data_IF_923150154535
#
_entry.id   IF_923150154535
#
_cell.length_a   1.000
_cell.length_b   1.000
_cell.length_c   1.000
_cell.angle_alpha   90.00
_cell.angle_beta   90.00
_cell.angle_gamma   90.00
#
_symmetry.space_group_name_H-M   'P 1'
#
loop_
_entity.id
_entity.type
_entity.pdbx_description
1 polymer ?
#
# COMPACT_ATOMS: atom_id res chain seq x y z
N UNK A 1 -20.41 31.17 -11.09
CA UNK A 1 -18.91 31.82 -11.83
C UNK A 1 -17.97 30.56 -11.91
N UNK A 2 -18.02 31.03 -13.66
CA UNK A 2 -17.28 30.05 -13.97
C UNK A 2 -16.54 29.78 -13.23
N UNK A 3 -15.22 28.51 -12.48
CA UNK A 3 -14.03 28.26 -12.47
C UNK A 3 -13.54 27.93 -13.73
N UNK A 4 -12.81 28.37 -14.23
CA UNK A 4 -11.71 27.86 -15.69
C UNK A 4 -11.22 26.47 -14.77
N UNK A 5 -11.39 25.10 -15.29
CA UNK A 5 -10.63 24.29 -15.49
C UNK A 5 -9.10 24.72 -16.60
N UNK A 6 -8.34 24.85 -15.54
CA UNK A 6 -6.90 25.08 -16.75
C UNK A 6 -6.37 23.57 -17.28
N UNK A 7 -6.76 23.44 -18.39
CA UNK A 7 -6.32 22.81 -18.90
C UNK A 7 -5.25 22.65 -19.64
N UNK A 8 -4.35 22.48 -18.88
CA UNK A 8 -2.59 21.93 -18.80
C UNK A 8 -2.03 20.77 -19.98
N UNK A 9 -2.47 20.63 -21.08
CA UNK A 9 -1.49 20.27 -22.26
C UNK A 9 -0.52 20.92 -22.20
N UNK A 10 0.43 20.71 -21.50
CA UNK A 10 2.20 21.27 -21.87
C UNK A 10 2.84 20.81 -23.11
N UNK A 11 2.42 21.04 -24.03
CA UNK A 11 3.76 20.59 -24.86
C UNK A 11 5.04 20.83 -24.94
N UNK A 12 6.11 20.13 -24.73
CA UNK A 12 7.29 20.40 -24.68
C UNK A 12 8.46 20.98 -25.33
N UNK A 13 8.07 22.56 -25.10
CA UNK A 13 8.95 24.01 -26.13
C UNK A 13 8.76 25.00 -25.02
N UNK A 14 8.03 25.56 -24.10
CA UNK A 14 8.02 26.70 -23.43
C UNK A 14 9.21 26.91 -22.35
N UNK A 15 9.97 28.01 -22.52
CA UNK A 15 10.98 28.24 -21.75
C UNK A 15 10.33 29.87 -20.89
N UNK A 16 9.65 29.24 -19.26
CA UNK A 16 10.00 30.43 -18.21
C UNK A 16 10.70 30.90 -17.93
N UNK A 17 10.77 32.45 -17.76
CA UNK A 17 11.69 33.44 -17.21
C UNK A 17 11.09 34.01 -15.64
N UNK A 18 12.41 33.69 -14.73
CA UNK A 18 11.97 34.14 -13.18
C UNK A 18 12.64 35.15 -13.38
N UNK A 19 12.29 36.28 -12.29
CA UNK A 19 13.05 36.87 -11.87
C UNK A 19 13.11 36.98 -10.11
N UNK A 20 14.55 36.60 -9.69
CA UNK A 20 14.53 36.41 -8.16
C UNK A 20 14.65 37.78 -7.53
N UNK A 21 14.37 38.08 -6.56
CA UNK A 21 14.37 39.20 -5.68
C UNK A 21 14.73 38.93 -4.23
N UNK A 22 15.27 39.85 -3.71
CA UNK A 22 15.73 39.83 -2.26
C UNK A 22 16.44 38.65 -1.88
N UNK A 23 17.41 38.43 -2.64
CA UNK A 23 18.38 37.67 -2.52
C UNK A 23 19.03 38.54 -1.66
N UNK A 24 19.68 37.88 -0.29
CA UNK A 24 20.58 38.12 0.45
C UNK A 24 21.99 38.53 0.19
N UNK A 25 22.83 39.68 0.13
CA UNK A 25 24.05 39.25 -0.70
C UNK A 25 25.23 38.25 -0.11
N UNK A 26 25.24 38.13 1.20
CA UNK A 26 25.98 36.94 1.56
C UNK A 26 25.19 34.88 1.04
N UNK A 27 24.05 35.13 0.59
CA UNK A 27 23.81 34.54 -0.52
C UNK A 27 24.13 34.70 -1.59
N UNK A 28 24.47 35.75 -2.37
CA UNK A 28 24.43 35.55 -3.76
C UNK A 28 25.85 35.37 -3.92
N UNK A 29 27.03 35.99 -2.78
CA UNK A 29 28.22 35.31 -2.73
C UNK A 29 28.57 34.02 -2.87
N UNK A 30 27.64 33.61 -1.75
CA UNK A 30 28.04 32.00 -2.24
C UNK A 30 27.64 31.06 -3.28
N UNK A 31 26.57 31.42 -3.93
CA UNK A 31 25.51 31.07 -4.98
C UNK A 31 26.94 31.92 -6.20
N UNK A 32 28.04 32.49 -6.22
CA UNK A 32 29.32 33.34 -7.30
C UNK A 32 30.22 32.27 -6.82
N UNK A 33 30.72 31.90 -5.63
CA UNK A 33 31.20 31.44 -5.35
C UNK A 33 31.53 29.35 -5.88
N UNK A 34 29.97 29.01 -5.70
CA UNK A 34 29.84 27.70 -6.20
C UNK A 34 29.52 27.61 -7.17
N UNK A 35 29.20 28.27 -8.52
CA UNK A 35 29.43 28.48 -10.06
C UNK A 35 30.50 28.72 -10.28
N UNK A 36 31.11 29.35 -9.92
CA UNK A 36 32.89 29.75 -10.22
C UNK A 36 33.87 28.03 -10.05
N UNK A 37 33.57 27.47 -8.32
CA UNK A 37 33.76 26.11 -8.41
C UNK A 37 33.49 25.47 -9.59
N UNK A 38 32.15 24.87 -9.97
CA UNK A 38 31.63 24.08 -10.98
C UNK A 38 32.03 24.92 -12.64
N UNK A 39 32.91 25.98 -13.23
CA UNK A 39 32.88 26.56 -13.76
C UNK A 39 31.69 27.01 -14.60
N UNK A 40 31.08 27.24 -13.54
CA UNK A 40 29.41 27.63 -14.89
C UNK A 40 29.18 29.26 -14.86
N UNK A 41 28.54 29.81 -15.54
CA UNK A 41 28.08 31.06 -15.57
C UNK A 41 26.74 31.25 -14.51
N UNK A 42 27.03 31.94 -13.80
CA UNK A 42 26.27 32.05 -12.10
C UNK A 42 23.89 31.20 -12.89
N UNK A 43 23.81 32.60 -13.86
CA UNK A 43 22.47 32.17 -14.60
C UNK A 43 22.55 30.39 -14.95
N UNK A 44 23.27 29.89 -15.33
CA UNK A 44 23.81 28.55 -15.99
C UNK A 44 23.31 27.45 -14.89
N UNK A 45 24.48 27.87 -13.86
CA UNK A 45 24.49 27.05 -12.44
C UNK A 45 23.09 27.46 -11.51
N UNK A 46 22.54 28.37 -11.49
CA UNK A 46 21.27 28.30 -11.09
C UNK A 46 19.96 27.53 -11.86
N UNK A 47 20.00 28.08 -12.67
CA UNK A 47 18.65 27.05 -13.82
C UNK A 47 18.63 25.57 -13.78
N UNK A 48 20.24 25.50 -13.98
CA UNK A 48 20.67 23.49 -13.26
C UNK A 48 20.41 23.55 -11.89
N UNK A 49 20.73 24.13 -11.09
CA UNK A 49 20.06 23.87 -9.57
C UNK A 49 18.40 24.03 -9.69
N UNK A 50 18.17 24.33 -10.18
CA UNK A 50 16.12 24.56 -10.28
C UNK A 50 16.11 23.03 -10.74
N UNK A 51 16.79 23.07 -11.92
CA UNK A 51 16.01 21.75 -12.79
C UNK A 51 16.43 20.43 -11.82
N UNK A 52 17.52 20.49 -11.27
CA UNK A 52 17.67 19.21 -10.59
C UNK A 52 16.92 19.39 -8.92
N UNK A 53 16.68 20.31 -8.70
CA UNK A 53 15.94 20.15 -7.20
C UNK A 53 14.68 20.17 -7.53
N UNK A 54 14.15 20.65 -8.68
CA UNK A 54 12.11 20.24 -9.16
C UNK A 54 12.55 18.77 -9.52
N UNK A 55 13.52 18.25 -10.20
CA UNK A 55 13.41 17.43 -10.99
C UNK A 55 12.27 15.97 -10.81
N UNK A 56 11.30 16.19 -10.91
CA UNK A 56 10.25 14.97 -10.43
C UNK A 56 10.56 13.71 -11.87
N UNK A 57 11.20 12.85 -11.11
CA UNK A 57 12.52 11.93 -12.02
C UNK A 57 11.00 10.45 -11.98
N UNK A 58 10.73 10.66 -11.24
CA UNK A 58 9.15 9.62 -11.20
C UNK A 58 8.00 9.81 -12.52
N UNK A 59 7.99 11.27 -12.34
CA UNK A 59 6.81 11.83 -13.09
C UNK A 59 7.33 11.77 -14.81
N UNK A 60 8.70 12.16 -15.19
CA UNK A 60 9.00 12.16 -15.72
C UNK A 60 9.41 10.90 -16.92
N UNK A 61 9.74 9.66 -15.91
CA UNK A 61 9.57 8.32 -16.09
C UNK A 61 8.36 7.46 -16.46
N UNK A 62 7.58 7.99 -15.54
CA UNK A 62 6.09 7.53 -16.00
C UNK A 62 5.38 8.04 -17.19
N UNK A 63 6.05 9.36 -17.71
CA UNK A 63 5.22 9.56 -18.91
C UNK A 63 5.94 8.99 -20.28
N UNK A 64 7.08 9.06 -20.29
CA UNK A 64 8.30 8.79 -21.42
C UNK A 64 8.64 7.75 -21.52
N UNK A 65 8.65 6.69 -20.41
CA UNK A 65 9.44 5.26 -20.64
C UNK A 65 8.35 4.21 -21.15
N UNK A 66 8.72 3.67 -22.44
CA UNK A 66 8.09 2.72 -23.77
C UNK A 66 7.89 1.23 -22.29
N UNK A 67 8.78 1.30 -21.12
CA UNK A 67 8.03 0.28 -20.54
C UNK A 67 6.89 0.41 -19.72
N UNK A 68 6.52 1.64 -19.15
CA UNK A 68 5.91 1.28 -18.04
C UNK A 68 4.31 2.09 -18.89
N UNK A 69 4.16 2.63 -20.60
CA UNK A 69 2.81 2.24 -21.04
C UNK A 69 3.09 0.60 -21.55
N UNK A 70 3.68 -0.09 -21.33
CA UNK A 70 3.53 -1.34 -22.28
C UNK A 70 2.72 -2.44 -20.82
N UNK A 71 3.31 -1.89 -19.34
CA UNK A 71 2.81 -2.33 -18.41
C UNK A 71 1.53 -2.12 -18.10
N UNK A 72 1.14 -0.58 -18.07
CA UNK A 72 -0.35 0.00 -18.01
C UNK A 72 -1.04 -0.85 -18.80
N UNK A 73 -1.05 -1.61 -20.21
CA UNK A 73 -1.47 -1.88 -21.43
C UNK A 73 -2.18 -3.21 -20.59
N UNK A 74 -0.52 -3.82 -20.38
CA UNK A 74 -0.82 -5.40 -19.70
C UNK A 74 -1.62 -5.51 -18.42
N UNK A 75 -1.94 -4.65 -17.11
CA UNK A 75 -2.28 -4.33 -16.00
C UNK A 75 -3.99 -3.82 -17.04
N UNK A 76 -4.46 -3.12 -17.86
CA UNK A 76 -5.33 -3.27 -18.52
C UNK A 76 -6.29 -4.12 -19.06
N UNK A 77 -5.49 -4.84 -19.50
CA UNK A 77 -5.95 -6.10 -20.36
C UNK A 77 -6.50 -7.28 -19.09
N UNK A 78 -5.31 -7.22 -17.99
CA UNK A 78 -5.74 -8.08 -17.09
C UNK A 78 -6.83 -7.91 -16.44
N UNK A 79 -7.75 -6.31 -15.78
CA UNK A 79 -8.45 -6.02 -15.50
C UNK A 79 -9.79 -6.17 -16.51
N UNK A 80 -9.78 -6.08 -17.63
CA UNK A 80 -11.30 -5.60 -18.72
C UNK A 80 -11.39 -4.45 -18.38
N UNK A 81 -10.20 -3.47 -18.42
CA UNK A 81 -10.51 -2.10 -18.41
C UNK A 81 -9.14 -1.37 -19.63
N UNK A 82 -9.33 0.31 -19.62
CA UNK A 82 -8.34 0.82 -21.05
C UNK A 82 -7.66 1.95 -20.07
N UNK A 83 -6.48 2.09 -20.74
CA UNK A 83 -6.16 2.73 -20.22
C UNK A 83 -6.13 4.52 -20.40
N UNK A 84 -6.54 5.10 -19.53
CA UNK A 84 -6.95 6.61 -19.49
C UNK A 84 -5.86 7.35 -20.72
N UNK A 85 -6.86 7.98 -21.62
CA UNK A 85 -5.88 8.75 -22.62
C UNK A 85 -5.17 10.48 -21.58
N UNK A 86 -6.19 10.75 -20.57
CA UNK A 86 -6.02 12.17 -20.09
C UNK A 86 -5.21 11.77 -18.87
N UNK A 87 -4.20 12.73 -18.61
CA UNK A 87 -3.49 12.62 -17.90
C UNK A 87 -4.20 13.74 -16.37
N UNK A 88 -4.00 12.78 -15.16
CA UNK A 88 -4.42 12.86 -13.93
C UNK A 88 -3.49 13.79 -13.59
N UNK A 89 -3.31 15.12 -13.36
CA UNK A 89 -2.60 15.64 -12.75
C UNK A 89 -3.30 16.23 -11.02
N UNK A 90 -2.49 16.69 -10.46
CA UNK A 90 -2.33 17.29 -8.99
C UNK A 90 -1.37 17.28 -8.13
N UNK A 91 -1.31 18.55 -7.51
CA UNK A 91 -0.14 18.78 -6.52
C UNK A 91 0.10 17.73 -5.28
N UNK A 92 -0.75 16.99 -4.82
CA UNK A 92 -0.42 15.83 -4.24
C UNK A 92 0.35 14.98 -4.76
N UNK A 93 0.92 15.02 -6.32
CA UNK A 93 1.51 13.88 -6.68
C UNK A 93 2.76 13.87 -6.82
N UNK A 94 2.77 15.17 -7.00
CA UNK A 94 4.21 15.45 -7.06
C UNK A 94 5.06 15.41 -6.04
N UNK A 95 3.91 15.81 -4.45
CA UNK A 95 4.84 15.78 -3.53
C UNK A 95 4.95 14.49 -2.78
N UNK A 96 4.24 13.05 -3.44
CA UNK A 96 4.06 11.81 -3.09
C UNK A 96 5.61 11.19 -3.73
N UNK A 97 5.70 11.65 -5.15
CA UNK A 97 6.69 11.69 -5.63
C UNK A 97 8.13 11.87 -5.30
N UNK A 98 8.17 13.08 -4.70
CA UNK A 98 9.42 13.39 -3.86
C UNK A 98 9.63 12.72 -2.70
N UNK A 99 8.26 12.38 -1.77
CA UNK A 99 8.31 11.35 -0.60
C UNK A 99 8.95 10.23 -0.84
N UNK A 100 8.53 9.43 -2.32
CA UNK A 100 9.15 8.15 -2.86
C UNK A 100 10.41 8.01 -3.00
N UNK A 101 10.86 9.23 -3.93
CA UNK A 101 12.32 9.62 -4.04
C UNK A 101 13.12 9.26 -2.77
N UNK A 102 12.93 10.37 -1.61
CA UNK A 102 13.54 10.12 -0.27
C UNK A 102 13.55 8.85 0.27
N UNK A 103 12.49 7.99 0.70
CA UNK A 103 11.66 6.97 0.86
C UNK A 103 12.87 5.37 0.57
N UNK A 104 13.22 5.50 -0.90
CA UNK A 104 13.29 4.83 -1.53
C UNK A 104 14.88 4.83 -1.77
N UNK A 105 15.63 6.15 -1.99
CA UNK A 105 16.70 6.50 -2.69
C UNK A 105 16.70 6.79 -4.11
N UNK A 106 15.41 7.05 -4.66
CA UNK A 106 15.75 7.29 -6.07
C UNK A 106 15.76 8.50 -6.79
N UNK A 107 17.22 8.41 -7.51
CA UNK A 107 17.83 9.89 -8.09
C UNK A 107 17.16 9.52 -9.36
N UNK A 108 17.40 8.65 -10.31
CA UNK A 108 17.84 8.57 -11.69
C UNK A 108 16.67 7.14 -12.42
N UNK A 109 16.83 7.39 -13.70
CA UNK A 109 15.87 6.68 -14.33
C UNK A 109 16.06 5.21 -13.96
N UNK A 110 17.24 4.99 -14.51
CA UNK A 110 17.91 3.87 -14.10
C UNK A 110 17.45 3.03 -12.74
N UNK A 111 17.64 3.51 -11.96
CA UNK A 111 17.09 2.81 -10.30
C UNK A 111 15.39 2.78 -10.89
N UNK A 112 14.87 3.36 -11.60
CA UNK A 112 13.15 3.46 -11.33
C UNK A 112 13.46 1.97 -12.29
N UNK A 113 13.76 2.13 -13.32
CA UNK A 113 13.91 0.81 -14.43
C UNK A 113 14.16 -0.01 -13.64
N UNK A 114 14.93 -0.67 -12.84
CA UNK A 114 15.81 -1.87 -12.28
C UNK A 114 14.22 -1.78 -10.63
N UNK A 115 13.80 -0.88 -10.54
CA UNK A 115 12.91 -0.98 -9.16
C UNK A 115 11.46 -1.84 -9.96
N UNK A 116 11.01 -1.36 -11.45
CA UNK A 116 9.81 -1.60 -11.96
C UNK A 116 10.52 -3.09 -12.39
N UNK A 117 10.89 -3.33 -13.16
CA UNK A 117 11.19 -4.85 -13.25
C UNK A 117 11.37 -5.79 -12.08
N UNK A 118 12.15 -5.68 -10.85
CA UNK A 118 11.89 -6.08 -10.10
C UNK A 118 10.34 -6.61 -9.23
N UNK A 119 9.50 -5.62 -9.30
CA UNK A 119 8.57 -5.28 -9.00
C UNK A 119 7.36 -5.66 -9.61
N UNK A 120 7.65 -6.28 -11.04
CA UNK A 120 6.47 -6.50 -12.20
C UNK A 120 5.51 -7.85 -11.92
N UNK A 121 6.60 -8.96 -10.35
CA UNK A 121 5.90 -9.76 -10.39
C UNK A 121 4.08 -9.58 -9.08
N UNK A 122 4.90 -8.38 -8.94
CA UNK A 122 3.57 -8.23 -8.06
C UNK A 122 2.25 -6.73 -7.98
N UNK A 123 2.75 -6.75 -9.89
CA UNK A 123 1.80 -5.47 -10.52
C UNK A 123 0.16 -5.88 -10.22
N UNK A 124 -0.37 -7.32 -10.57
CA UNK A 124 -1.30 -8.03 -10.63
C UNK A 124 -2.00 -8.10 -9.27
N UNK A 125 -1.07 -8.24 -8.58
CA UNK A 125 -1.99 -8.27 -6.89
C UNK A 125 -2.16 -7.02 -6.28
N UNK A 126 -1.40 -6.35 -6.60
CA UNK A 126 -1.65 -4.37 -6.67
C UNK A 126 -2.95 -3.97 -6.88
N UNK A 127 -3.14 -4.55 -8.58
CA UNK A 127 -3.99 -4.32 -8.97
C UNK A 127 -5.21 -4.48 -8.63
N UNK A 128 -5.37 -5.89 -7.94
CA UNK A 128 -6.71 -6.37 -7.40
C UNK A 128 -7.16 -5.38 -6.25
N UNK A 129 -5.83 -5.70 -5.27
CA UNK A 129 -5.88 -4.26 -4.20
C UNK A 129 -7.04 -2.99 -4.39
N UNK A 130 -6.52 -2.25 -5.34
CA UNK A 130 -7.34 -1.34 -5.72
C UNK A 130 -7.83 -0.85 -6.82
N UNK A 131 -7.49 -1.22 -7.91
CA UNK A 131 -8.52 -1.07 -8.93
C UNK A 131 -9.69 -2.32 -9.87
N UNK A 132 -9.92 -2.73 -8.59
CA UNK A 132 -11.03 -3.97 -9.06
C UNK A 132 -12.04 -3.45 -9.07
N UNK A 133 -12.81 -3.79 -10.43
CA UNK A 133 -14.09 -3.26 -10.87
C UNK A 133 -14.02 -1.56 -11.64
N UNK A 134 -12.70 -1.64 -11.76
CA UNK A 134 -12.58 -0.17 -12.25
C UNK A 134 -12.21 -0.26 -13.90
N UNK A 135 -12.96 0.72 -14.98
CA UNK A 135 -13.37 0.74 -16.44
C UNK A 135 -12.22 1.23 -17.25
N UNK A 136 -11.58 2.30 -16.30
CA UNK A 136 -10.48 3.31 -16.82
C UNK A 136 -9.64 3.26 -15.38
N UNK A 137 -7.92 2.83 -16.37
CA UNK A 137 -7.39 3.63 -15.09
C UNK A 137 -6.05 4.08 -15.59
N UNK A 138 -5.73 4.68 -14.07
CA UNK A 138 -4.54 5.74 -14.53
C UNK A 138 -2.78 5.44 -15.54
N UNK A 139 -2.63 6.48 -16.15
CA UNK A 139 -1.59 6.19 -17.27
C UNK A 139 -0.37 6.87 -15.87
N UNK A 140 0.91 5.80 -16.07
CA UNK A 140 2.02 5.36 -15.32
C UNK A 140 1.41 5.04 -14.20
N UNK A 141 0.36 4.11 -13.93
CA UNK A 141 -0.31 3.18 -12.84
C UNK A 141 0.47 2.18 -12.10
N UNK A 142 1.19 1.36 -13.02
CA UNK A 142 2.52 0.32 -13.09
C UNK A 142 3.26 1.18 -12.37
N UNK A 143 4.12 1.79 -12.47
CA UNK A 143 4.97 2.80 -11.70
C UNK A 143 4.53 2.79 -10.47
N UNK A 144 3.33 3.68 -10.43
CA UNK A 144 2.77 4.07 -8.69
C UNK A 144 3.04 2.78 -8.00
N UNK A 145 1.85 1.21 -8.43
CA UNK A 145 2.23 0.11 -7.90
C UNK A 145 3.41 -0.34 -7.63
N UNK A 146 4.48 -0.35 -8.77
CA UNK A 146 5.84 -0.67 -8.41
C UNK A 146 6.66 -0.12 -7.37
N UNK A 147 6.64 1.23 -7.12
CA UNK A 147 6.88 1.83 -6.05
C UNK A 147 6.06 1.31 -4.55
N UNK A 148 5.01 1.03 -4.45
CA UNK A 148 4.36 0.46 -3.44
C UNK A 148 5.17 -1.09 -3.36
N UNK A 149 5.18 -1.60 -3.90
CA UNK A 149 5.85 -3.15 -4.36
C UNK A 149 7.01 -3.13 -3.18
N UNK A 150 7.88 -1.73 -4.04
CA UNK A 150 9.11 -1.80 -3.49
C UNK A 150 8.63 -0.98 -2.08
N UNK A 151 8.08 -0.29 -1.76
CA UNK A 151 8.02 0.21 -0.20
C UNK A 151 7.58 -1.34 0.97
N UNK A 152 6.49 -2.23 0.18
CA UNK A 152 6.25 -2.82 1.05
C UNK A 152 7.64 -4.16 1.51
N UNK A 153 8.64 -4.21 0.45
CA UNK A 153 9.82 -5.07 0.69
C UNK A 153 10.75 -4.25 1.73
N UNK A 154 10.38 -2.98 2.35
CA UNK A 154 11.55 -2.08 3.27
C UNK A 154 11.52 -2.90 4.35
N UNK A 155 11.67 -2.00 5.88
CA UNK A 155 11.93 -2.59 6.92
C UNK A 155 10.44 -1.45 7.77
N UNK A 156 10.09 -1.86 8.65
CA UNK A 156 9.11 -0.80 9.32
C UNK A 156 8.75 0.17 9.59
N UNK A 157 10.18 1.28 10.37
CA UNK A 157 10.28 2.22 10.44
C UNK A 157 9.88 2.77 8.56
N UNK A 158 10.33 2.62 7.78
CA UNK A 158 10.30 2.70 6.13
C UNK A 158 8.67 2.93 6.05
N UNK A 159 7.97 1.39 6.10
CA UNK A 159 6.76 1.69 5.85
C UNK A 159 5.77 2.58 6.91
N UNK A 160 5.84 2.94 7.85
CA UNK A 160 5.39 3.44 8.69
C UNK A 160 5.82 5.09 8.40
N UNK A 161 6.80 5.70 7.68
CA UNK A 161 6.87 6.89 6.82
C UNK A 161 6.18 6.72 6.05
N UNK A 162 5.91 5.55 5.02
CA UNK A 162 5.43 6.23 3.58
C UNK A 162 3.58 5.89 4.07
N UNK A 163 3.20 5.31 5.10
CA UNK A 163 1.83 5.77 5.54
C UNK A 163 1.67 7.11 6.02
N UNK A 164 2.57 7.68 6.96
CA UNK A 164 2.38 9.29 7.26
C UNK A 164 2.74 10.08 5.84
N UNK A 165 3.32 9.80 4.99
CA UNK A 165 3.83 10.75 4.26
C UNK A 165 3.28 10.78 3.21
N UNK A 166 2.43 9.84 2.78
CA UNK A 166 1.94 9.20 1.22
C UNK A 166 0.75 8.89 1.24
N UNK A 167 0.40 7.73 2.41
CA UNK A 167 -0.71 7.31 2.23
C UNK A 167 -2.04 8.00 3.24
N UNK A 168 -1.22 8.74 4.00
CA UNK A 168 -2.19 9.24 5.61
C UNK A 168 -3.65 9.94 4.95
N UNK A 169 -4.59 8.90 5.71
CA UNK A 169 -5.85 9.18 5.89
C UNK A 169 -6.51 9.34 7.36
N UNK A 170 -7.32 10.36 7.48
CA UNK A 170 -7.96 10.47 8.93
C UNK A 170 -8.91 9.06 9.27
N UNK A 171 -9.14 8.37 8.19
CA UNK A 171 -9.84 6.86 8.17
C UNK A 171 -9.30 5.99 9.02
N UNK A 172 -9.78 5.22 9.98
CA UNK A 172 -8.71 4.04 10.61
C UNK A 172 -8.75 3.06 9.91
N UNK A 173 -10.15 2.76 9.12
CA UNK A 173 -9.93 1.43 8.08
C UNK A 173 -9.30 1.20 6.80
N UNK A 174 -8.26 2.87 6.68
CA UNK A 174 -7.77 3.34 5.52
C UNK A 174 -5.89 2.62 6.20
N UNK A 175 -5.82 3.14 7.40
CA UNK A 175 -4.60 2.55 7.94
C UNK A 175 -4.84 1.16 7.88
N UNK A 176 -5.53 0.72 8.10
CA UNK A 176 -5.59 -0.96 8.66
C UNK A 176 -4.98 -1.62 7.28
N UNK A 177 -5.96 -1.50 6.17
CA UNK A 177 -5.86 -1.98 4.37
C UNK A 177 -4.51 -1.14 3.85
N UNK A 178 -3.70 -0.27 4.18
CA UNK A 178 -2.56 -0.14 3.81
C UNK A 178 -1.43 -1.08 4.12
N UNK A 179 -1.78 -1.71 5.99
CA UNK A 179 -0.49 -2.49 5.84
C UNK A 179 -0.77 -3.67 5.14
N UNK A 180 -2.29 -3.73 5.48
CA UNK A 180 -2.75 -5.75 4.92
C UNK A 180 -2.21 -6.01 3.62
N UNK A 181 -2.34 -4.86 2.77
CA UNK A 181 -1.90 -4.48 1.13
C UNK A 181 -0.56 -4.85 1.15
N UNK A 182 0.23 -4.27 2.27
CA UNK A 182 1.53 -4.15 2.26
C UNK A 182 1.99 -5.82 2.53
N UNK A 183 1.81 -6.05 3.72
CA UNK A 183 1.93 -7.59 3.96
C UNK A 183 1.60 -8.63 2.90
N UNK A 184 0.71 -8.96 2.21
CA UNK A 184 0.40 -9.49 0.66
C UNK A 184 2.07 -9.77 0.05
N UNK A 185 1.94 -8.75 -0.03
CA UNK A 185 3.05 -7.84 -1.27
C UNK A 185 4.34 -8.56 -0.31
N UNK A 186 4.36 -8.57 1.14
CA UNK A 186 5.64 -8.78 1.92
C UNK A 186 5.92 -10.76 1.44
N UNK A 187 4.69 -11.35 1.78
CA UNK A 187 4.43 -12.81 1.84
C UNK A 187 4.94 -13.36 0.71
N UNK A 188 4.35 -12.69 -0.46
CA UNK A 188 5.08 -12.67 -1.99
C UNK A 188 6.54 -13.07 -2.15
N UNK A 189 7.13 -11.99 -1.59
CA UNK A 189 8.26 -11.19 -1.88
C UNK A 189 9.01 -12.30 -0.14
N UNK A 190 8.43 -13.16 0.34
CA UNK A 190 9.14 -14.34 1.55
C UNK A 190 9.73 -13.67 2.58
N UNK A 191 9.38 -12.46 2.66
CA UNK A 191 9.60 -11.29 3.81
C UNK A 191 8.85 -11.76 5.02
N UNK A 192 9.44 -11.46 6.28
CA UNK A 192 8.85 -11.48 7.53
C UNK A 192 7.66 -10.70 7.96
N UNK A 193 7.07 -11.10 8.51
CA UNK A 193 5.67 -10.42 8.52
C UNK A 193 6.12 -8.96 9.64
N UNK A 194 5.43 -7.33 9.39
CA UNK A 194 5.65 -6.52 9.93
C UNK A 194 5.76 -6.58 11.58
N UNK A 195 4.68 -7.41 11.87
CA UNK A 195 3.57 -7.03 13.31
C UNK A 195 2.75 -8.69 13.32
N UNK A 196 3.21 -8.98 14.86
CA UNK A 196 2.54 -9.84 15.36
C UNK A 196 3.37 -11.79 14.72
N UNK A 197 2.40 -12.69 15.36
CA UNK A 197 2.86 -13.76 14.76
C UNK A 197 1.65 -14.34 13.64
N UNK A 198 2.55 -15.36 13.07
CA UNK A 198 2.01 -15.82 11.93
C UNK A 198 1.89 -17.23 11.85
N UNK A 199 1.10 -18.24 12.32
CA UNK A 199 0.99 -19.64 11.94
C UNK A 199 0.14 -20.36 10.25
N UNK A 200 0.52 -21.22 9.85
CA UNK A 200 0.09 -21.79 8.73
C UNK A 200 0.10 -23.32 8.56
N UNK A 201 -0.49 -23.90 8.56
CA UNK A 201 -1.17 -24.97 8.01
C UNK A 201 -1.88 -25.59 6.87
N UNK A 202 -1.61 -26.57 6.02
CA UNK A 202 -2.49 -26.80 4.52
C UNK A 202 -2.57 -25.26 3.53
N UNK A 203 -2.17 -24.52 3.68
CA UNK A 203 -1.75 -23.39 3.66
C UNK A 203 -3.16 -22.09 4.24
N UNK A 204 -3.41 -22.59 5.05
CA UNK A 204 -4.46 -21.69 5.75
C UNK A 204 -3.50 -21.06 6.67
N UNK A 205 -3.44 -19.90 6.67
CA UNK A 205 -2.49 -18.91 7.42
C UNK A 205 -3.39 -18.22 8.43
N UNK A 206 -3.38 -17.82 9.36
CA UNK A 206 -3.95 -17.12 10.62
C UNK A 206 -2.67 -16.11 11.17
N UNK A 207 -2.92 -15.17 10.97
CA UNK A 207 -1.83 -13.85 11.84
C UNK A 207 -2.54 -13.42 13.01
N UNK A 208 -2.00 -13.19 13.68
CA UNK A 208 -2.32 -12.21 15.24
C UNK A 208 -1.34 -11.48 15.52
N UNK A 209 -1.86 -9.77 15.67
CA UNK A 209 -1.46 -9.09 15.88
C UNK A 209 -1.76 -8.20 16.94
N UNK A 210 -1.28 -7.43 17.55
CA UNK A 210 -1.60 -6.17 18.32
C UNK A 210 -1.41 -4.70 17.52
N UNK A 211 -2.64 -3.88 16.94
CA UNK A 211 -2.32 -2.54 16.43
C UNK A 211 -1.80 -1.87 18.05
N UNK A 212 -1.02 -0.26 17.28
CA UNK A 212 -0.81 0.19 18.01
C UNK A 212 -1.71 1.43 19.12
N UNK A 213 -2.55 0.87 18.54
CA UNK A 213 -3.88 2.00 19.13
C UNK A 213 -5.07 0.68 19.88
N UNK A 214 -4.87 -0.51 20.07
CA UNK A 214 -5.08 -1.83 20.82
C UNK A 214 -4.68 -1.48 22.40
N UNK A 215 -5.71 -1.50 22.94
CA UNK A 215 -5.26 -1.88 24.92
C UNK A 215 -4.79 -3.21 24.76
N UNK A 216 -3.65 -3.53 25.79
CA UNK A 216 -3.85 -4.84 26.03
C UNK A 216 -4.32 -5.99 25.83
N UNK A 217 -4.56 -7.37 25.66
CA UNK A 217 -5.65 -8.12 25.49
C UNK A 217 -6.86 -7.81 24.25
N UNK A 218 -6.07 -6.50 23.39
CA UNK A 218 -7.34 -6.48 22.27
C UNK A 218 -6.23 -7.14 20.95
N UNK A 219 -6.59 -7.74 20.12
CA UNK A 219 -5.85 -8.22 19.17
C UNK A 219 -6.32 -8.23 17.55
N UNK A 220 -5.74 -8.26 16.79
CA UNK A 220 -6.26 -8.11 14.91
C UNK A 220 -6.22 -9.32 14.78
N UNK A 221 -7.11 -9.67 13.97
CA UNK A 221 -6.55 -11.47 13.51
C UNK A 221 -6.92 -11.18 12.06
N UNK A 222 -6.03 -11.73 11.41
CA UNK A 222 -6.05 -11.87 9.29
C UNK A 222 -6.26 -13.45 9.46
N UNK A 223 -7.02 -13.90 8.58
CA UNK A 223 -7.27 -15.63 8.10
C UNK A 223 -6.94 -15.25 6.58
N UNK A 224 -6.25 -16.21 5.71
CA UNK A 224 -6.20 -16.26 4.43
C UNK A 224 -6.25 -17.51 4.25
N UNK A 225 -6.77 -17.78 3.05
CA UNK A 225 -6.76 -19.40 2.52
C UNK A 225 -6.36 -19.74 1.33
N UNK A 226 -5.76 -20.87 0.83
CA UNK A 226 -5.01 -20.77 -0.77
C UNK A 226 -6.39 -20.54 -1.67
N UNK A 227 -5.45 -19.95 -3.21
CA UNK A 227 -6.34 -19.61 -4.09
C UNK A 227 -7.87 -20.93 -4.73
N UNK A 228 -7.41 -22.38 -4.36
CA UNK A 228 -8.44 -23.09 -4.98
C UNK A 228 -9.69 -22.65 -3.96
N UNK A 229 -9.32 -22.07 -2.96
CA UNK A 229 -10.81 -21.85 -1.92
C UNK A 229 -11.30 -20.38 -1.94
N UNK A 230 -10.36 -19.64 -2.27
CA UNK A 230 -10.90 -17.71 -2.78
C UNK A 230 -12.22 -18.39 -3.21
N UNK A 231 -13.02 -18.80 -4.10
CA UNK A 231 -14.31 -18.54 -4.58
C UNK A 231 -15.46 -19.05 -4.28
N UNK A 232 -15.45 -19.80 -3.36
CA UNK A 232 -16.14 -20.08 -2.16
C UNK A 232 -17.20 -18.97 -1.11
N UNK A 233 -17.60 -19.26 -0.98
CA UNK A 233 -18.57 -18.15 0.43
C UNK A 233 -18.60 -19.25 1.87
N UNK A 234 -18.21 -19.41 2.56
CA UNK A 234 -18.29 -20.36 3.92
C UNK A 234 -18.64 -19.54 5.47
N UNK A 235 -19.30 -19.99 5.77
CA UNK A 235 -19.98 -19.43 7.19
C UNK A 235 -19.51 -20.19 8.17
N UNK A 236 -18.31 -19.62 8.68
CA UNK A 236 -17.50 -20.51 9.33
C UNK A 236 -17.77 -20.12 11.05
N UNK A 237 -18.22 -20.81 11.85
CA UNK A 237 -18.30 -20.57 13.38
C UNK A 237 -16.89 -20.11 14.31
N UNK A 238 -17.58 -19.38 15.15
CA UNK A 238 -15.92 -19.32 16.26
C UNK A 238 -15.61 -19.99 16.59
N UNK A 239 -14.56 -20.55 17.15
CA UNK A 239 -14.00 -21.63 17.91
C UNK A 239 -14.48 -20.94 19.37
N UNK A 240 -14.61 -21.93 20.06
CA UNK A 240 -15.34 -21.74 21.33
C UNK A 240 -14.07 -21.76 22.34
N UNK A 241 -13.92 -20.67 23.28
CA UNK A 241 -11.96 -20.35 23.72
C UNK A 241 -12.34 -19.91 24.52
N UNK A 242 -12.13 -20.34 26.08
CA UNK A 242 -11.94 -19.41 27.35
C UNK A 242 -11.68 -18.10 27.26
N UNK A 243 -12.59 -17.38 27.55
CA UNK A 243 -11.76 -15.95 27.97
C UNK A 243 -11.54 -15.35 26.45
N UNK A 244 -12.01 -15.95 25.48
CA UNK A 244 -11.22 -15.20 24.32
C UNK A 244 -12.69 -14.49 23.52
N UNK A 245 -13.30 -13.34 22.91
CA UNK A 245 -14.29 -13.07 22.17
C UNK A 245 -13.73 -12.73 20.84
N UNK A 246 -14.42 -13.36 19.59
CA UNK A 246 -14.05 -12.82 18.54
C UNK A 246 -15.52 -11.93 18.28
N UNK A 247 -15.04 -11.11 17.28
CA UNK A 247 -15.75 -10.15 15.98
C UNK A 247 -15.36 -9.90 15.09
N UNK A 248 -16.20 -10.61 14.07
CA UNK A 248 -15.49 -10.25 12.80
C UNK A 248 -15.73 -8.78 11.98
N UNK A 249 -15.02 -8.38 10.91
CA UNK A 249 -15.21 -7.33 10.47
C UNK A 249 -16.35 -6.85 9.70
N UNK A 250 -17.12 -5.70 9.13
CA UNK A 250 -18.03 -5.33 8.97
C UNK A 250 -17.71 -5.88 7.22
N UNK A 251 -18.65 -6.82 7.06
CA UNK A 251 -18.49 -7.67 5.46
C UNK A 251 -18.21 -8.91 5.36
N UNK A 252 -17.40 -9.15 6.60
CA UNK A 252 -16.88 -10.62 7.33
C UNK A 252 -17.96 -11.45 8.35
N UNK A 253 -18.86 -10.69 8.78
CA UNK A 253 -19.97 -11.24 9.73
C UNK A 253 -20.36 -12.04 9.26
N UNK A 254 -20.98 -13.20 9.45
CA UNK A 254 -21.90 -13.94 9.16
C UNK A 254 -22.82 -14.52 9.94
N UNK A 255 -23.67 -15.41 9.73
CA UNK A 255 -24.93 -16.02 10.42
C UNK A 255 -24.77 -17.67 10.26
N UNK A 256 -24.50 -18.46 11.44
CA UNK A 256 -24.99 -20.14 11.03
C UNK A 256 -26.02 -20.46 11.83
N UNK A 257 -26.97 -21.24 11.07
CA UNK A 257 -27.87 -21.76 11.95
C UNK A 257 -27.58 -23.05 12.70
N UNK A 258 -27.78 -23.20 13.73
CA UNK A 258 -26.79 -24.03 15.08
C UNK A 258 -28.03 -25.15 14.93
N UNK A 259 -29.62 -24.70 14.77
CA UNK A 259 -30.89 -25.36 15.47
C UNK A 259 -31.74 -24.71 14.38
N UNK A 260 -32.82 -25.37 13.95
CA UNK A 260 -33.78 -24.90 13.38
C UNK A 260 -34.11 -22.86 13.76
N UNK A 261 -34.48 -22.54 14.76
CA UNK A 261 -34.64 -21.59 15.75
C UNK A 261 -33.52 -20.75 16.25
N UNK A 262 -32.07 -21.13 15.96
CA UNK A 262 -30.77 -20.48 16.51
C UNK A 262 -30.42 -19.97 15.88
N UNK A 263 -29.80 -18.89 15.65
CA UNK A 263 -28.82 -18.24 14.67
C UNK A 263 -27.70 -17.69 15.67
N UNK A 264 -26.53 -18.48 15.48
CA UNK A 264 -25.06 -18.01 15.63
C UNK A 264 -24.39 -17.41 15.11
N UNK A 265 -23.08 -16.48 15.46
CA UNK A 265 -22.36 -15.95 15.45
C UNK A 265 -21.25 -16.60 14.25
N UNK A 266 -21.02 -16.17 13.24
CA UNK A 266 -20.01 -16.64 12.42
C UNK A 266 -19.27 -15.93 11.51
N UNK A 267 -18.12 -16.60 11.09
CA UNK A 267 -17.28 -15.60 10.28
C UNK A 267 -17.28 -15.75 8.57
N UNK A 268 -16.76 -15.50 7.58
CA UNK A 268 -17.11 -15.71 5.78
C UNK A 268 -15.57 -15.04 5.91
N UNK A 269 -15.12 -15.98 4.43
CA UNK A 269 -14.18 -15.69 3.63
C UNK A 269 -14.61 -14.74 2.61
N UNK A 270 -13.70 -13.22 2.42
CA UNK A 270 -14.20 -12.84 0.82
C UNK A 270 -12.81 -12.74 0.01
N UNK A 271 -13.07 -13.08 -1.00
CA UNK A 271 -12.23 -13.57 -2.15
C UNK A 271 -10.55 -14.11 -1.30
N UNK A 272 -10.94 -15.24 -0.49
CA UNK A 272 -9.97 -15.98 0.31
C UNK A 272 -9.28 -15.38 1.27
N UNK A 273 -10.05 -14.15 1.96
CA UNK A 273 -9.55 -13.39 3.37
C UNK A 273 -10.60 -13.07 3.97
N UNK A 274 -10.19 -13.28 5.55
CA UNK A 274 -11.05 -12.56 6.54
C UNK A 274 -10.43 -12.37 7.63
N UNK A 275 -11.30 -11.08 8.20
CA UNK A 275 -10.57 -10.32 9.38
C UNK A 275 -11.54 -10.31 10.48
N UNK A 276 -10.70 -10.15 11.69
CA UNK A 276 -11.25 -10.05 12.79
C UNK A 276 -10.78 -9.81 13.96
N UNK A 277 -11.74 -9.09 15.04
CA UNK A 277 -10.74 -8.81 16.30
C UNK A 277 -11.12 -10.12 17.46
N UNK A 278 -10.05 -9.95 17.78
CA UNK A 278 -9.65 -11.09 19.53
C UNK A 278 -9.74 -10.00 20.27
N UNK A 279 -10.09 -10.18 21.64
CA UNK A 279 -10.71 -9.53 22.68
C UNK A 279 -10.30 -10.64 23.83
N UNK A 280 -9.70 -10.40 25.12
CA UNK A 280 -9.27 -10.98 26.16
C UNK A 280 -10.88 -10.69 26.85
N UNK A 281 -11.34 -11.65 27.83
CA UNK A 281 -12.29 -11.27 28.28
C UNK A 281 -12.60 -12.08 29.61
N UNK A 282 -12.76 -11.39 30.72
CA UNK A 282 -13.22 -11.79 32.02
C UNK A 282 -11.66 -12.48 32.97
N UNK A 283 -10.54 -11.91 32.06
CA UNK A 283 -9.28 -12.28 32.56
C UNK A 283 -8.41 -11.56 32.50
N UNK A 284 -7.10 -10.83 32.85
CA UNK A 284 -5.89 -9.98 32.22
C UNK A 284 -4.95 -11.10 31.21
N UNK A 285 -5.03 -10.44 30.19
CA UNK A 285 -4.05 -10.74 29.27
C UNK A 285 -2.98 -11.59 29.56
N UNK A 286 -2.24 -11.45 30.12
CA UNK A 286 -1.01 -12.13 31.08
C UNK A 286 -1.46 -12.92 31.45
N UNK A 287 -2.06 -13.47 31.91
CA UNK A 287 -2.88 -14.82 32.80
C UNK A 287 -4.15 -15.47 31.64
N UNK A 288 -4.25 -15.24 30.85
CA UNK A 288 -5.20 -16.11 29.85
C UNK A 288 -5.02 -17.67 30.01
N UNK A 289 -5.12 -18.37 30.21
CA UNK A 289 -4.80 -19.35 29.82
C UNK A 289 -4.75 -20.21 28.35
N UNK A 290 -5.38 -19.57 27.59
CA UNK A 290 -5.57 -19.75 25.93
C UNK A 290 -4.27 -18.80 25.21
N UNK A 291 -3.27 -19.15 25.09
CA UNK A 291 -2.02 -18.47 24.53
C UNK A 291 -2.75 -18.15 23.01
N UNK A 292 -1.91 -17.27 22.50
CA UNK A 292 -2.25 -16.66 20.70
C UNK A 292 -2.14 -17.91 20.05
N UNK A 293 -0.90 -18.70 20.35
CA UNK A 293 -0.89 -20.03 19.51
C UNK A 293 -1.45 -20.62 19.22
N UNK A 294 -2.29 -21.12 20.70
CA UNK A 294 -3.35 -22.18 20.58
C UNK A 294 -4.74 -21.22 20.25
N UNK A 295 -5.14 -20.14 19.73
CA UNK A 295 -5.78 -19.06 19.45
C UNK A 295 -6.02 -19.65 17.70
N UNK A 296 -4.74 -19.48 17.22
CA UNK A 296 -4.46 -19.73 15.83
C UNK A 296 -4.85 -21.12 15.46
N UNK A 297 -4.01 -22.34 16.04
CA UNK A 297 -4.27 -23.31 15.93
C UNK A 297 -6.01 -23.73 15.97
N UNK A 298 -6.97 -23.28 16.85
CA UNK A 298 -8.00 -23.13 16.91
C UNK A 298 -9.00 -23.06 15.84
N UNK A 299 -8.37 -21.34 15.63
CA UNK A 299 -8.90 -20.73 14.13
C UNK A 299 -8.96 -21.56 12.86
N UNK A 300 -7.44 -22.51 12.70
CA UNK A 300 -7.09 -23.33 11.75
C UNK A 300 -7.55 -24.47 11.62
N UNK A 301 -8.20 -25.08 13.03
CA UNK A 301 -8.82 -26.07 13.07
C UNK A 301 -10.23 -26.16 12.29
N UNK A 302 -11.01 -25.05 12.95
CA UNK A 302 -12.40 -24.82 12.32
C UNK A 302 -12.59 -24.13 11.20
N UNK A 303 -11.52 -23.81 10.87
CA UNK A 303 -11.81 -23.35 8.91
C UNK A 303 -11.26 -24.60 8.03
N UNK A 304 -10.39 -25.61 8.14
CA UNK A 304 -10.46 -26.48 8.01
C UNK A 304 -11.20 -27.39 8.00
N UNK A 305 -12.03 -28.19 9.03
CA UNK A 305 -13.04 -28.74 9.47
C UNK A 305 -14.37 -28.26 8.71
N UNK A 306 -14.72 -27.30 8.09
CA UNK A 306 -15.72 -26.61 7.46
C UNK A 306 -15.25 -26.45 5.98
N UNK A 307 -13.88 -26.57 5.80
CA UNK A 307 -13.35 -26.27 4.10
C UNK A 307 -13.65 -27.62 3.40
N UNK A 308 -13.79 -28.88 4.02
CA UNK A 308 -14.27 -30.45 3.54
C UNK A 308 -15.46 -30.61 2.97
#
# INVERSE_FOLDING_TARGET
MSEKEHDMTNDGGESVTYTLRNIPADTDRVITDLASHARKPKATFLREFLEDSFRDVIDSFALKNPLIASLDEELASYLDAKVMEQRYQSHFITRWNQEYQKLLGISTEEELRRLVLNNTPFLQVRADQVLKGWKNIPRGISLTFSLFAEIAGRDRETIDQAWKNIFYSQLREKKHRFYQDIEAIRALKKLPALTGDSWTRDGITVRIYRPENYARGAWRVTLSLPENYATQMWNIPFPELEYRLFTADPGYSALISAEPDRWDKAFRFVDGVCELHLYTNGVEEDHNPTPLGDVAQALINVVEENLL
#
